data_IF_679819001105
#
_entry.id   IF_679819001105
#
_cell.length_a   1.000
_cell.length_b   1.000
_cell.length_c   1.000
_cell.angle_alpha   90.00
_cell.angle_beta   90.00
_cell.angle_gamma   90.00
#
_symmetry.space_group_name_H-M   'P 1'
#
loop_
_entity.id
_entity.type
_entity.pdbx_description
1 polymer ?
#
# COMPACT_ATOMS: atom_id res chain seq x y z
N UNK A 1 25.99 -51.97 -9.91
CA UNK A 1 25.46 -52.87 -11.19
C UNK A 1 24.67 -51.95 -12.26
N UNK A 2 24.80 -52.23 -13.43
CA UNK A 2 23.91 -51.68 -14.33
C UNK A 2 23.74 -52.56 -15.43
N UNK A 3 22.68 -52.23 -15.30
CA UNK A 3 21.38 -53.34 -16.60
C UNK A 3 20.26 -52.42 -16.86
N UNK A 4 20.28 -52.40 -18.35
CA UNK A 4 19.95 -51.81 -18.96
C UNK A 4 18.05 -50.92 -19.56
N UNK A 5 18.46 -50.01 -20.95
CA UNK A 5 17.35 -49.21 -22.01
C UNK A 5 16.41 -50.59 -22.75
N UNK A 6 16.03 -50.13 -23.28
CA UNK A 6 14.66 -50.38 -24.43
C UNK A 6 13.31 -50.47 -24.01
N UNK A 7 12.61 -50.13 -25.10
CA UNK A 7 12.12 -49.87 -26.24
C UNK A 7 10.60 -48.65 -26.39
N UNK A 8 11.14 -48.21 -27.42
CA UNK A 8 9.86 -47.65 -28.35
C UNK A 8 8.73 -48.06 -28.55
N UNK A 9 7.73 -47.71 -28.69
CA UNK A 9 6.78 -47.89 -29.70
C UNK A 9 5.61 -46.60 -29.81
N UNK A 10 5.91 -45.71 -31.01
CA UNK A 10 5.09 -44.69 -31.85
C UNK A 10 3.43 -45.77 -32.09
N UNK A 11 2.57 -44.84 -31.96
CA UNK A 11 1.67 -44.71 -32.82
C UNK A 11 0.42 -43.42 -32.75
N UNK A 12 0.37 -42.78 -33.70
CA UNK A 12 -0.03 -41.61 -34.40
C UNK A 12 -1.55 -41.46 -35.37
N UNK A 13 -1.98 -40.89 -34.57
CA UNK A 13 -3.57 -40.12 -35.29
C UNK A 13 -3.90 -39.34 -34.59
N UNK A 14 -4.07 -37.67 -35.17
CA UNK A 14 -4.64 -37.48 -36.45
C UNK A 14 -5.87 -37.00 -36.10
N UNK A 15 -6.35 -35.47 -35.97
CA UNK A 15 -7.24 -35.25 -35.87
C UNK A 15 -7.55 -33.56 -36.43
N UNK A 16 -7.75 -33.25 -37.84
CA UNK A 16 -8.20 -32.33 -38.39
C UNK A 16 -8.27 -30.85 -37.67
N UNK A 17 -7.74 -29.44 -38.02
CA UNK A 17 -7.90 -28.39 -37.69
C UNK A 17 -9.24 -28.07 -39.09
N UNK A 18 -10.19 -27.46 -38.65
CA UNK A 18 -11.39 -27.18 -39.31
C UNK A 18 -10.88 -25.42 -39.29
N UNK A 19 -10.17 -24.92 -40.29
CA UNK A 19 -10.47 -23.94 -40.72
C UNK A 19 -12.15 -22.76 -41.12
N UNK A 20 -12.07 -22.29 -40.23
CA UNK A 20 -14.13 -21.40 -40.73
C UNK A 20 -13.08 -20.33 -41.32
N UNK A 21 -12.98 -19.79 -42.25
CA UNK A 21 -13.21 -18.86 -42.98
C UNK A 21 -14.55 -18.07 -42.98
N UNK A 22 -14.59 -16.67 -42.05
CA UNK A 22 -14.83 -15.96 -41.54
C UNK A 22 -14.74 -14.23 -42.57
N UNK A 23 -15.69 -14.39 -43.55
CA UNK A 23 -15.56 -13.24 -44.31
C UNK A 23 -15.45 -12.00 -43.85
N UNK A 24 -14.66 -10.80 -44.51
CA UNK A 24 -14.41 -9.65 -44.15
C UNK A 24 -15.93 -8.90 -44.83
N UNK A 25 -16.89 -8.08 -43.74
CA UNK A 25 -17.73 -6.62 -43.79
C UNK A 25 -17.31 -6.06 -43.30
N UNK A 26 -17.04 -4.89 -45.02
CA UNK A 26 -16.81 -3.32 -44.17
C UNK A 26 -18.20 -2.50 -44.24
N UNK A 27 -17.61 -1.99 -43.63
CA UNK A 27 -18.56 -0.48 -42.95
C UNK A 27 -19.18 -0.36 -41.61
N UNK A 28 -18.93 0.83 -41.10
CA UNK A 28 -19.04 2.16 -41.10
C UNK A 28 -18.41 2.78 -39.78
N UNK A 29 -17.76 4.20 -40.60
CA UNK A 29 -16.58 4.95 -38.97
C UNK A 29 -17.79 5.62 -38.04
N UNK A 30 -17.74 5.12 -36.63
CA UNK A 30 -18.29 5.47 -35.67
C UNK A 30 -17.82 6.82 -35.31
N UNK A 31 -18.48 7.51 -35.42
CA UNK A 31 -18.17 9.33 -35.00
C UNK A 31 -17.95 8.90 -33.19
N UNK A 32 -16.68 9.57 -32.99
CA UNK A 32 -15.68 9.44 -32.10
C UNK A 32 -16.66 10.61 -31.34
N UNK A 33 -17.40 9.83 -30.69
CA UNK A 33 -18.29 10.52 -28.93
C UNK A 33 -16.92 10.97 -28.36
N UNK A 34 -17.04 12.55 -28.22
CA UNK A 34 -15.86 13.03 -27.19
C UNK A 34 -15.62 12.45 -26.17
N UNK A 35 -14.69 11.96 -25.67
CA UNK A 35 -14.52 11.58 -24.41
C UNK A 35 -14.24 12.56 -23.53
N UNK A 36 -15.43 12.92 -22.78
CA UNK A 36 -14.93 13.88 -21.93
C UNK A 36 -14.06 13.62 -20.80
N UNK A 37 -13.03 14.29 -21.24
CA UNK A 37 -11.71 14.65 -20.59
C UNK A 37 -12.22 14.32 -18.81
N UNK A 38 -11.51 13.33 -18.25
CA UNK A 38 -11.82 13.25 -16.53
C UNK A 38 -11.12 14.56 -16.37
N UNK A 39 -11.67 15.35 -15.31
CA UNK A 39 -10.97 16.28 -15.18
C UNK A 39 -9.81 16.22 -14.44
N UNK A 40 -8.73 17.11 -15.19
CA UNK A 40 -7.24 16.77 -14.60
C UNK A 40 -7.24 17.18 -13.22
N UNK A 41 -6.78 16.24 -12.08
CA UNK A 41 -6.33 16.42 -10.55
C UNK A 41 -5.86 17.49 -10.42
N UNK A 42 -7.24 18.08 -9.86
CA UNK A 42 -6.93 19.26 -8.51
C UNK A 42 -6.33 18.55 -7.20
N UNK A 43 -5.61 17.38 -7.48
CA UNK A 43 -5.52 16.67 -6.55
C UNK A 43 -4.45 16.97 -4.98
N UNK A 44 -3.76 17.44 -5.52
CA UNK A 44 -2.66 17.95 -4.57
C UNK A 44 -2.81 18.66 -3.51
N UNK A 45 -3.78 19.90 -3.95
CA UNK A 45 -3.70 20.77 -3.02
C UNK A 45 -5.18 20.61 -1.55
N UNK A 46 -6.16 19.55 -2.48
CA UNK A 46 -6.98 18.89 -1.37
C UNK A 46 -6.76 17.38 -0.76
N UNK A 47 -5.86 17.21 -1.27
CA UNK A 47 -5.09 16.33 -0.35
C UNK A 47 -4.46 16.83 0.61
N UNK A 48 -3.91 18.40 0.86
CA UNK A 48 -2.86 18.27 1.67
C UNK A 48 -3.65 18.67 2.66
N UNK A 49 -4.92 19.56 2.13
CA UNK A 49 -5.93 20.42 3.02
C UNK A 49 -6.89 19.04 4.21
N UNK A 50 -7.34 17.68 3.22
CA UNK A 50 -7.90 17.53 3.77
C UNK A 50 -7.14 16.28 4.94
N UNK A 51 -6.08 16.10 4.50
CA UNK A 51 -4.63 15.55 5.34
C UNK A 51 -4.22 16.17 6.85
N UNK A 52 -4.72 17.19 6.42
CA UNK A 52 -4.12 18.62 7.81
C UNK A 52 -5.60 18.84 8.73
N UNK A 53 -6.79 18.54 7.97
CA UNK A 53 -7.80 18.38 8.95
C UNK A 53 -7.92 16.91 9.80
N UNK A 54 -7.35 15.77 8.88
CA UNK A 54 -7.21 14.64 9.55
C UNK A 54 -6.21 14.19 10.79
N UNK A 55 -5.30 15.12 10.52
CA UNK A 55 -3.61 15.37 11.29
C UNK A 55 -4.47 16.01 12.78
N UNK A 56 -4.82 17.14 12.52
CA UNK A 56 -5.58 17.80 13.80
C UNK A 56 -6.66 17.06 14.18
N UNK A 57 -7.39 16.31 13.96
CA UNK A 57 -7.98 15.61 14.93
C UNK A 57 -7.14 14.07 15.34
N UNK A 58 -6.48 13.56 14.66
CA UNK A 58 -5.17 12.76 15.14
C UNK A 58 -4.84 13.36 16.62
N UNK A 59 -4.26 14.60 16.50
CA UNK A 59 -3.94 15.32 17.92
C UNK A 59 -4.71 15.74 18.58
N UNK A 60 -5.82 15.68 18.46
CA UNK A 60 -7.32 16.45 19.10
C UNK A 60 -7.69 15.17 19.39
N UNK A 61 -7.71 14.11 19.15
CA UNK A 61 -8.70 12.68 19.74
C UNK A 61 -7.97 11.33 20.10
N UNK A 62 -6.59 10.77 19.57
CA UNK A 62 -5.87 10.40 20.09
C UNK A 62 -4.74 10.78 20.43
N UNK A 63 -3.59 11.22 19.73
CA UNK A 63 -2.56 11.47 20.47
C UNK A 63 -1.19 11.78 19.55
N UNK A 64 -0.54 13.00 20.31
CA UNK A 64 0.56 13.74 19.49
C UNK A 64 1.29 12.60 18.13
N UNK A 65 1.92 11.80 19.12
CA UNK A 65 2.68 10.89 18.51
C UNK A 65 1.85 10.16 17.19
N UNK A 66 0.70 10.01 17.23
CA UNK A 66 -0.31 9.47 16.02
C UNK A 66 0.07 10.49 14.92
N UNK A 67 -0.82 12.09 15.23
CA UNK A 67 -0.96 12.87 14.38
C UNK A 67 1.15 13.30 13.44
N UNK A 68 2.24 13.26 14.48
CA UNK A 68 3.08 13.50 14.04
C UNK A 68 3.26 12.48 12.92
N UNK A 69 3.44 10.62 13.48
CA UNK A 69 3.78 9.77 12.37
C UNK A 69 3.16 9.99 11.22
N UNK A 70 1.59 10.42 11.20
CA UNK A 70 0.65 10.47 9.98
C UNK A 70 1.09 11.91 9.20
N UNK A 71 1.55 13.09 9.75
CA UNK A 71 1.66 13.90 9.03
C UNK A 71 3.20 14.44 8.87
N UNK A 72 4.15 13.47 9.42
CA UNK A 72 5.84 13.42 8.08
C UNK A 72 6.17 12.08 7.89
N UNK A 73 5.70 11.26 8.17
CA UNK A 73 5.70 10.08 7.44
C UNK A 73 4.68 9.25 6.30
N UNK A 74 3.32 9.75 6.41
CA UNK A 74 2.79 9.12 5.30
C UNK A 74 2.23 9.93 4.38
N UNK A 75 1.93 10.28 3.44
CA UNK A 75 1.09 10.62 2.03
C UNK A 75 0.11 9.82 1.63
N UNK A 76 -1.42 10.68 1.75
CA UNK A 76 -2.40 10.10 0.99
C UNK A 76 -2.47 10.94 -0.38
N UNK A 77 -2.81 9.96 -1.55
CA UNK A 77 -3.68 10.74 -2.63
C UNK A 77 -4.93 9.72 -3.09
N UNK A 78 -6.08 10.36 -2.32
CA UNK A 78 -7.04 10.08 -2.63
C UNK A 78 -8.10 10.57 -3.26
N UNK A 79 -9.18 9.81 -4.26
CA UNK A 79 -10.15 10.53 -4.62
C UNK A 79 -11.07 10.74 -3.64
N UNK A 80 -11.69 12.08 -3.90
CA UNK A 80 -12.75 12.99 -3.07
C UNK A 80 -13.71 11.90 -2.21
N UNK A 81 -14.26 10.91 -2.97
CA UNK A 81 -14.96 9.99 -2.09
C UNK A 81 -14.27 9.10 -0.68
N UNK A 82 -12.77 8.25 -1.53
CA UNK A 82 -12.49 7.92 -0.44
C UNK A 82 -11.68 8.41 0.53
N UNK A 83 -11.25 9.84 0.24
CA UNK A 83 -11.42 10.97 1.67
C UNK A 83 -12.75 11.31 2.42
N UNK A 84 -13.70 11.54 2.04
CA UNK A 84 -15.23 10.93 2.16
C UNK A 84 -15.15 10.02 3.32
N UNK A 85 -15.06 8.52 2.91
CA UNK A 85 -15.18 7.53 3.97
C UNK A 85 -14.10 7.39 4.78
N UNK A 86 -12.93 7.61 4.08
CA UNK A 86 -12.01 7.28 5.21
C UNK A 86 -11.30 8.19 6.45
N UNK A 87 -12.26 9.55 6.44
CA UNK A 87 -12.46 10.22 7.56
C UNK A 87 -13.80 10.76 8.16
N UNK A 88 -14.61 9.78 7.84
CA UNK A 88 -15.96 9.43 8.13
C UNK A 88 -16.27 8.96 9.75
N UNK A 89 -16.66 9.86 10.24
CA UNK A 89 -16.62 9.92 12.12
C UNK A 89 -17.63 8.92 11.95
N UNK A 90 -18.98 8.59 11.86
CA UNK A 90 -19.42 6.92 11.99
C UNK A 90 -19.06 5.98 11.49
N UNK A 91 -17.50 5.96 11.26
CA UNK A 91 -16.70 4.54 10.95
C UNK A 91 -15.81 4.39 11.87
N UNK A 92 -16.71 3.89 13.59
CA UNK A 92 -15.78 4.18 14.41
C UNK A 92 -14.66 2.95 14.98
N UNK A 93 -15.22 1.57 13.73
CA UNK A 93 -14.47 0.62 13.43
C UNK A 93 -13.33 0.73 12.81
N UNK A 94 -12.15 -0.80 13.20
CA UNK A 94 -10.86 -0.71 12.59
C UNK A 94 -11.19 -0.23 10.77
N UNK A 95 -12.29 -0.75 10.19
CA UNK A 95 -12.55 -0.31 8.99
C UNK A 95 -12.70 0.99 8.79
N UNK A 96 -12.45 2.14 9.82
CA UNK A 96 -12.27 3.74 9.44
C UNK A 96 -11.03 3.57 9.07
N UNK A 97 -10.70 5.19 8.51
CA UNK A 97 -9.25 5.35 8.55
C UNK A 97 -8.97 6.25 9.94
N UNK A 98 -9.51 6.96 10.89
CA UNK A 98 -9.17 7.71 11.89
C UNK A 98 -9.02 6.18 12.71
N UNK A 99 -10.16 5.37 13.10
CA UNK A 99 -9.60 4.69 14.18
C UNK A 99 -8.10 3.04 13.85
N UNK A 100 -8.29 3.45 12.78
CA UNK A 100 -7.13 2.42 12.19
C UNK A 100 -5.69 2.89 11.93
N UNK A 101 -5.54 3.90 12.18
CA UNK A 101 -4.16 4.76 12.05
C UNK A 101 -3.31 4.20 13.40
N UNK A 102 -4.38 4.37 14.70
CA UNK A 102 -3.76 4.16 15.61
C UNK A 102 -2.47 2.79 15.17
N UNK A 103 -3.06 1.99 14.56
CA UNK A 103 -2.24 0.42 14.00
C UNK A 103 -1.02 0.36 13.17
N UNK A 104 -1.49 1.48 11.92
CA UNK A 104 -0.27 2.13 11.45
C UNK A 104 0.49 2.73 11.80
N UNK A 105 0.79 3.71 12.77
CA UNK A 105 1.29 4.44 13.86
C UNK A 105 2.25 3.34 14.34
N UNK A 106 1.67 2.26 15.02
CA UNK A 106 2.00 1.36 16.01
C UNK A 106 2.89 0.38 15.05
N UNK A 107 3.08 -0.43 13.86
CA UNK A 107 3.68 -0.63 13.47
C UNK A 107 5.17 0.01 12.69
N UNK A 108 4.78 1.87 12.84
CA UNK A 108 5.95 2.26 12.01
C UNK A 108 6.91 2.97 13.46
N UNK A 109 5.89 2.80 14.37
CA UNK A 109 7.20 2.78 15.53
C UNK A 109 7.70 1.25 15.91
N UNK A 110 7.56 0.71 16.20
CA UNK A 110 7.80 -0.68 15.69
C UNK A 110 9.32 -0.73 14.64
N UNK A 111 8.68 -0.72 13.68
CA UNK A 111 9.98 -0.41 12.83
C UNK A 111 10.65 0.39 12.99
N UNK A 112 10.40 1.76 13.60
CA UNK A 112 11.97 2.64 14.61
C UNK A 112 12.60 2.03 15.41
N UNK A 113 12.19 1.29 16.55
CA UNK A 113 12.76 0.88 17.29
C UNK A 113 13.49 -0.42 17.15
N UNK A 114 13.46 -1.73 15.95
CA UNK A 114 14.20 -2.13 15.32
C UNK A 114 15.39 -1.52 14.47
N UNK A 115 14.72 -0.58 13.61
CA UNK A 115 15.98 -0.06 13.09
C UNK A 115 16.88 1.44 14.04
N UNK A 116 16.58 1.23 15.71
CA UNK A 116 17.40 1.36 16.00
C UNK A 116 17.66 3.16 16.22
N UNK A 117 16.23 3.60 15.97
CA UNK A 117 15.87 4.82 16.18
C UNK A 117 15.34 5.13 17.65
N UNK A 118 14.63 4.25 18.23
CA UNK A 118 14.18 4.28 19.45
C UNK A 118 13.45 4.30 19.47
N UNK A 119 12.17 3.81 20.64
CA UNK A 119 11.41 3.31 21.02
C UNK A 119 10.16 4.55 21.82
N UNK A 120 9.80 5.40 20.41
CA UNK A 120 8.68 6.09 20.45
C UNK A 120 7.26 6.20 21.20
N UNK A 121 6.87 4.93 21.57
CA UNK A 121 6.16 4.48 22.35
C UNK A 121 6.35 4.46 23.73
N UNK A 122 7.51 4.86 24.42
CA UNK A 122 8.12 5.23 26.06
C UNK A 122 7.72 6.40 26.05
N UNK A 123 7.63 7.16 25.29
CA UNK A 123 7.90 8.82 25.13
C UNK A 123 6.77 9.48 24.97
N UNK A 124 5.82 8.61 24.32
CA UNK A 124 4.37 9.21 24.23
C UNK A 124 3.04 8.71 25.20
N UNK A 125 3.56 9.18 26.85
CA UNK A 125 3.38 8.55 27.64
C UNK A 125 1.32 9.28 27.96
N UNK A 126 0.59 8.88 28.93
CA UNK A 126 -0.52 9.51 29.27
C UNK A 126 -0.72 11.11 29.78
N UNK A 127 0.51 11.18 30.80
CA UNK A 127 0.75 12.34 31.46
C UNK A 127 1.43 13.45 30.12
N UNK A 128 0.18 14.65 30.33
CA UNK A 128 0.34 15.23 29.34
C UNK A 128 1.48 16.66 29.28
N UNK A 129 1.68 16.94 30.51
CA UNK A 129 3.00 17.48 31.07
C UNK A 129 4.51 17.07 30.31
N UNK A 130 4.50 15.63 30.76
CA UNK A 130 5.43 15.00 30.57
C UNK A 130 5.25 14.41 29.03
N UNK A 131 4.75 14.38 27.97
CA UNK A 131 4.07 14.05 26.67
C UNK A 131 4.83 15.51 26.05
N UNK A 132 4.42 16.52 26.70
CA UNK A 132 4.97 17.84 26.15
C UNK A 132 5.95 17.99 26.47
N UNK A 133 7.37 17.60 27.78
CA UNK A 133 8.73 18.32 27.33
C UNK A 133 9.22 16.99 26.83
N UNK A 134 8.58 15.65 26.31
CA UNK A 134 9.33 14.77 25.58
C UNK A 134 8.96 15.06 24.22
N UNK A 135 8.42 16.47 23.83
CA UNK A 135 7.91 16.35 22.19
C UNK A 135 9.14 16.69 21.45
N UNK A 136 10.37 17.54 21.78
CA UNK A 136 11.39 17.57 21.00
C UNK A 136 12.51 16.46 20.44
N UNK A 137 12.15 15.50 21.60
CA UNK A 137 12.42 14.25 21.47
C UNK A 137 12.21 13.37 20.44
N UNK A 138 10.81 13.19 20.65
CA UNK A 138 9.66 12.77 19.44
C UNK A 138 10.05 13.15 18.11
N UNK A 139 10.02 14.31 17.84
CA UNK A 139 10.07 15.41 16.87
C UNK A 139 11.83 15.16 15.98
N UNK A 140 12.47 14.80 16.91
CA UNK A 140 13.97 14.53 16.34
C UNK A 140 13.81 12.59 15.87
N UNK A 141 13.13 12.05 16.60
CA UNK A 141 13.12 10.66 16.13
C UNK A 141 12.51 10.35 15.19
N UNK A 142 11.46 11.08 14.74
CA UNK A 142 10.06 11.07 13.88
C UNK A 142 11.11 11.88 13.00
N UNK A 143 11.86 12.73 12.32
CA UNK A 143 13.03 12.99 11.53
C UNK A 143 13.89 12.48 10.85
N UNK A 144 14.34 11.28 11.81
CA UNK A 144 14.91 10.42 11.65
C UNK A 144 14.22 8.89 11.29
N UNK A 145 13.59 8.99 11.43
CA UNK A 145 12.25 7.99 11.16
C UNK A 145 11.65 8.18 9.22
N UNK A 146 11.81 9.19 9.34
CA UNK A 146 10.66 9.88 7.96
C UNK A 146 12.20 9.89 7.05
N UNK A 147 13.55 9.61 7.57
CA UNK A 147 14.58 9.65 6.38
C UNK A 147 14.75 8.00 5.91
N UNK A 148 14.06 7.49 6.89
CA UNK A 148 14.44 5.61 6.68
C UNK A 148 12.96 5.24 6.73
N UNK A 149 11.98 6.23 6.48
CA UNK A 149 10.67 5.19 6.11
C UNK A 149 9.58 6.45 5.57
N UNK A 150 8.79 6.05 4.48
CA UNK A 150 7.60 6.62 4.69
C UNK A 150 6.53 5.85 4.27
N UNK A 151 4.78 6.04 4.16
CA UNK A 151 4.25 5.17 3.31
C UNK A 151 3.54 5.94 2.25
N UNK A 152 3.34 6.11 0.78
CA UNK A 152 2.42 6.83 0.38
C UNK A 152 1.29 5.90 0.08
N UNK A 153 -0.47 6.12 -0.24
CA UNK A 153 -1.52 5.21 -0.05
C UNK A 153 -1.84 6.09 -1.49
N UNK A 154 -2.03 5.27 -2.35
CA UNK A 154 -2.86 5.94 -3.54
C UNK A 154 -3.87 5.06 -4.08
N UNK A 155 -5.13 6.55 -4.15
CA UNK A 155 -6.60 5.46 -4.23
C UNK A 155 -7.36 6.67 -5.33
N UNK A 156 -6.76 6.81 -6.34
CA UNK A 156 -7.59 7.30 -7.81
C UNK A 156 -8.81 7.31 -8.10
N UNK A 157 -9.31 6.28 -7.38
CA UNK A 157 -10.46 5.52 -8.07
C UNK A 157 -12.04 5.82 -6.88
N UNK A 158 -12.96 5.69 -7.14
CA UNK A 158 -14.35 6.04 -6.57
C UNK A 158 -14.42 4.97 -4.75
N UNK A 159 -14.14 5.44 -3.67
CA UNK A 159 -14.15 4.53 -2.91
C UNK A 159 -15.65 3.55 -2.53
N UNK A 160 -16.19 2.91 -3.35
CA UNK A 160 -17.28 2.39 -3.41
C UNK A 160 -17.29 0.96 -3.03
N UNK A 161 -17.69 0.26 -1.77
CA UNK A 161 -17.93 -0.93 -1.51
C UNK A 161 -16.28 -1.77 -1.42
N UNK A 162 -16.00 -2.91 -2.64
CA UNK A 162 -14.52 -3.40 -2.22
C UNK A 162 -13.66 -2.39 -2.38
N UNK A 163 -13.50 -1.10 -3.30
CA UNK A 163 -12.44 -0.53 -3.33
C UNK A 163 -12.09 0.30 -2.19
N UNK A 164 -13.00 0.49 -1.17
CA UNK A 164 -12.09 1.06 0.27
C UNK A 164 -11.51 0.19 1.32
N UNK A 165 -11.83 -1.10 0.93
CA UNK A 165 -11.54 -2.48 1.49
C UNK A 165 -10.43 -2.41 1.53
N UNK A 166 -9.94 -2.40 -0.10
CA UNK A 166 -8.81 -2.48 -0.81
C UNK A 166 -7.85 -1.63 -0.48
N UNK A 167 -8.45 -0.75 -0.15
CA UNK A 167 -7.62 0.89 0.27
C UNK A 167 -7.26 0.98 1.61
N UNK A 168 -7.92 0.36 2.19
CA UNK A 168 -7.38 0.08 3.49
C UNK A 168 -6.98 -1.33 3.93
N UNK A 169 -7.30 -2.54 3.15
CA UNK A 169 -6.30 -3.86 3.24
C UNK A 169 -4.57 -3.35 3.27
N UNK A 170 -4.34 -3.28 1.55
CA UNK A 170 -2.74 -3.42 1.47
C UNK A 170 -2.04 -2.54 2.24
N UNK A 171 -2.24 -1.00 1.99
CA UNK A 171 -0.93 -0.05 3.20
C UNK A 171 -1.11 -1.08 4.75
N UNK A 172 -2.59 -2.00 5.09
CA UNK A 172 -2.30 -2.27 6.82
C UNK A 172 -1.53 -3.93 6.56
N UNK A 173 -1.47 -4.37 5.51
CA UNK A 173 -0.75 -5.37 4.85
C UNK A 173 1.01 -5.17 4.94
N UNK A 174 0.91 -4.32 3.88
CA UNK A 174 2.75 -3.59 4.44
C UNK A 174 3.06 -3.37 5.65
N UNK A 175 2.13 -2.05 6.48
CA UNK A 175 2.77 -1.68 7.38
C UNK A 175 2.64 -3.24 8.53
N UNK A 176 1.92 -3.79 8.73
CA UNK A 176 1.60 -5.40 9.63
C UNK A 176 2.96 -5.99 9.49
N UNK A 177 3.51 -6.26 8.32
CA UNK A 177 4.60 -7.12 8.03
C UNK A 177 6.02 -6.00 8.54
N UNK A 178 5.93 -4.95 7.82
CA UNK A 178 7.03 -4.06 8.78
C UNK A 178 7.27 -3.96 9.89
N UNK A 179 5.86 -4.21 10.89
CA UNK A 179 6.08 -3.59 12.36
C UNK A 179 6.00 -4.78 12.88
N UNK A 180 5.09 -5.75 12.73
CA UNK A 180 5.05 -6.96 13.83
C UNK A 180 5.18 -8.40 12.75
N UNK A 181 4.60 -8.76 11.63
CA UNK A 181 4.48 -10.19 10.97
C UNK A 181 5.75 -10.55 10.43
N UNK A 182 6.59 -9.94 10.23
CA UNK A 182 7.97 -10.39 9.93
C UNK A 182 9.01 -9.19 10.64
N UNK A 183 9.42 -9.57 11.58
CA UNK A 183 10.19 -9.06 12.39
C UNK A 183 11.49 -9.51 12.46
N UNK A 184 12.28 -10.09 11.15
CA UNK A 184 13.20 -10.32 11.17
C UNK A 184 13.60 -9.50 9.54
N UNK A 185 12.57 -9.14 9.13
CA UNK A 185 12.49 -8.50 8.10
C UNK A 185 13.44 -7.25 7.89
N UNK A 186 13.97 -6.50 6.88
CA UNK A 186 14.82 -5.44 7.07
C UNK A 186 15.31 -5.19 5.93
N UNK A 187 15.16 -3.93 5.24
CA UNK A 187 16.06 -3.42 3.87
C UNK A 187 16.85 -3.50 4.11
N UNK A 188 18.07 -3.98 3.04
CA UNK A 188 19.53 -4.01 3.33
C UNK A 188 19.72 -2.82 3.02
N UNK A 189 19.24 -2.05 2.40
CA UNK A 189 19.25 -0.31 2.56
C UNK A 189 19.35 0.16 4.16
N UNK A 190 18.63 0.21 4.78
CA UNK A 190 18.19 0.37 6.21
C UNK A 190 17.05 1.60 5.89
N UNK A 191 16.63 1.42 4.65
CA UNK A 191 15.33 2.70 3.94
C UNK A 191 14.22 1.64 3.51
N UNK A 192 13.41 2.29 3.85
CA UNK A 192 12.12 0.99 3.51
C UNK A 192 10.82 2.84 3.34
N UNK A 193 10.73 3.13 1.84
CA UNK A 193 9.61 3.94 1.26
C UNK A 193 8.73 2.86 0.46
N UNK A 194 7.72 3.01 0.36
CA UNK A 194 5.97 2.63 0.56
C UNK A 194 5.77 3.30 -0.66
N UNK A 195 4.89 3.20 -1.99
CA UNK A 195 3.99 3.27 -2.44
C UNK A 195 3.45 2.05 -2.65
N UNK A 196 1.83 2.54 -2.07
CA UNK A 196 0.85 1.69 -2.22
C UNK A 196 -0.32 1.59 -2.85
N UNK A 197 -0.64 1.60 -3.98
CA UNK A 197 -1.24 2.27 -4.99
C UNK A 197 -2.80 0.65 -5.61
N UNK A 198 -3.84 1.34 -5.72
CA UNK A 198 -4.74 0.99 -5.97
C UNK A 198 -5.67 1.11 -6.93
N UNK A 199 -5.69 0.52 -7.98
CA UNK A 199 -5.90 0.37 -8.95
C UNK A 199 -7.06 -0.25 -9.98
N UNK A 200 -8.11 0.18 -10.20
CA UNK A 200 -9.04 0.15 -11.38
C UNK A 200 -8.59 -1.39 -12.48
N UNK A 201 -7.52 -0.93 -13.30
CA UNK A 201 -7.13 -1.70 -14.10
C UNK A 201 -5.74 -2.80 -13.50
N UNK A 202 -5.34 -2.74 -12.58
CA UNK A 202 -5.06 -3.70 -12.07
C UNK A 202 -5.45 -4.99 -12.01
N UNK A 203 -5.18 -6.13 -12.51
CA UNK A 203 -5.40 -7.33 -12.37
C UNK A 203 -5.06 -8.65 -11.34
N UNK A 204 -4.04 -7.91 -10.42
CA UNK A 204 -3.14 -8.81 -9.48
C UNK A 204 -2.56 -8.21 -8.53
N UNK A 205 -1.92 -8.27 -7.68
CA UNK A 205 -0.93 -7.76 -6.65
C UNK A 205 0.45 -7.63 -7.39
N UNK A 206 0.95 -6.85 -7.29
CA UNK A 206 2.87 -6.46 -7.74
C UNK A 206 3.42 -5.66 -7.12
N UNK A 207 4.57 -5.90 -6.73
CA UNK A 207 5.62 -5.58 -5.92
C UNK A 207 6.61 -5.60 -6.67
N UNK A 208 7.41 -4.05 -6.80
CA UNK A 208 8.23 -3.85 -7.24
C UNK A 208 9.76 -2.69 -6.35
N UNK A 209 10.55 -3.12 -6.61
CA UNK A 209 11.59 -2.45 -5.74
C UNK A 209 12.75 -1.78 -6.64
N UNK A 210 12.70 -0.38 -6.39
CA UNK A 210 13.89 -0.13 -6.79
C UNK A 210 15.30 -0.64 -6.68
N UNK A 211 16.15 -0.40 -7.72
CA UNK A 211 17.43 -1.21 -7.86
C UNK A 211 18.14 -1.20 -6.26
N UNK A 212 18.07 0.20 -6.17
CA UNK A 212 18.94 0.43 -4.57
C UNK A 212 18.27 -0.07 -3.47
N UNK A 213 16.90 -0.84 -3.52
CA UNK A 213 16.48 -1.40 -2.35
C UNK A 213 15.84 -0.16 -1.56
N UNK A 214 15.35 0.66 -1.68
CA UNK A 214 15.08 2.14 -0.97
C UNK A 214 13.47 2.11 -0.89
N UNK A 215 12.95 1.65 -2.78
CA UNK A 215 11.65 2.53 -2.53
C UNK A 215 10.79 0.83 -3.33
N UNK A 216 9.47 0.57 -2.75
CA UNK A 216 8.65 -0.67 -2.60
C UNK A 216 7.29 0.11 -3.06
N UNK A 217 7.47 -0.10 -4.23
CA UNK A 217 6.15 -0.16 -5.23
C UNK A 217 4.91 -1.49 -5.15
N UNK A 218 4.23 -1.04 -4.05
CA UNK A 218 2.87 -2.03 -4.00
C UNK A 218 1.61 -1.98 -4.51
N UNK A 219 1.14 -2.37 -5.64
CA UNK A 219 0.27 -2.49 -6.70
C UNK A 219 -1.52 -3.40 -6.67
N UNK A 220 -2.27 -2.91 -6.09
CA UNK A 220 -3.35 -4.16 -6.42
C UNK A 220 -4.88 -3.10 -7.27
N UNK A 221 -5.75 -4.60 -7.12
CA UNK A 221 -7.01 -4.44 -7.77
C UNK A 221 -7.93 -3.27 -6.86
N UNK A 222 -8.62 -2.69 -7.52
CA UNK A 222 -9.65 -1.91 -6.23
C UNK A 222 -10.57 -2.73 -6.28
N UNK A 223 -11.67 -3.44 -7.36
CA UNK A 223 -13.03 -4.00 -6.85
C UNK A 223 -12.74 -5.55 -6.85
N UNK A 224 -11.73 -6.12 -6.54
CA UNK A 224 -11.73 -7.43 -6.47
C UNK A 224 -10.49 -7.84 -5.42
N UNK A 225 -10.44 -8.91 -4.84
CA UNK A 225 -9.51 -9.28 -4.02
C UNK A 225 -8.42 -10.01 -5.00
N UNK A 226 -7.46 -9.85 -4.97
CA UNK A 226 -6.38 -10.78 -5.16
C UNK A 226 -5.96 -11.74 -4.87
N UNK A 227 -5.75 -13.15 -5.07
CA UNK A 227 -5.66 -14.19 -4.41
C UNK A 227 -4.62 -14.23 -3.74
N UNK A 228 -4.20 -14.92 -2.74
CA UNK A 228 -3.10 -14.35 -1.91
C UNK A 228 -2.13 -13.27 -1.65
N UNK A 229 -3.73 -11.98 -1.77
CA UNK A 229 -3.02 -10.71 -1.28
C UNK A 229 -1.47 -10.78 -0.50
N UNK A 230 -2.11 -11.52 1.23
CA UNK A 230 -0.48 -11.25 2.36
C UNK A 230 0.44 -11.67 1.72
N UNK A 231 0.52 -13.16 0.90
CA UNK A 231 1.40 -14.08 0.48
C UNK A 231 2.04 -13.06 -1.00
N UNK A 232 1.37 -12.49 -1.68
CA UNK A 232 2.20 -11.93 -2.71
C UNK A 232 2.99 -10.35 -2.32
N UNK A 233 2.76 -9.81 -1.31
CA UNK A 233 3.02 -8.59 -0.83
C UNK A 233 3.89 -8.92 0.17
N UNK A 234 3.87 -10.57 0.87
CA UNK A 234 5.91 -10.68 1.51
C UNK A 234 6.07 -11.34 1.08
N UNK A 235 6.29 -12.13 -0.18
CA UNK A 235 6.91 -12.55 -1.11
C UNK A 235 7.77 -11.70 -2.48
N UNK A 236 6.41 -10.29 -2.26
CA UNK A 236 7.18 -9.52 -2.87
C UNK A 236 8.28 -8.40 -2.41
N UNK A 237 7.97 -8.09 -1.03
CA UNK A 237 9.02 -7.26 -0.36
C UNK A 237 10.50 -8.53 0.12
N UNK A 238 10.39 -9.66 0.40
CA UNK A 238 11.25 -10.34 0.99
C UNK A 238 12.22 -10.57 -0.62
N UNK A 239 12.44 -10.43 -1.47
CA UNK A 239 13.25 -10.34 -2.87
C UNK A 239 13.79 -9.36 -2.56
N UNK A 240 13.87 -8.05 -1.28
CA UNK A 240 14.59 -6.84 -0.97
C UNK A 240 16.11 -7.31 -0.50
N UNK A 241 15.59 -8.78 0.48
CA UNK A 241 16.46 -9.47 1.09
C UNK A 241 17.32 -10.04 0.11
N UNK A 242 17.17 -10.89 -0.88
CA UNK A 242 17.11 -11.59 -1.93
C UNK A 242 18.75 -11.16 -2.92
N UNK A 243 17.99 -9.84 -3.42
CA UNK A 243 19.35 -9.17 -4.50
C UNK A 243 20.74 -8.80 -4.04
N UNK A 244 21.54 -9.90 -3.46
CA UNK A 244 23.10 -9.81 -3.31
C UNK A 244 23.72 -9.77 -5.14
#
# INVERSE_FOLDING_TARGET
MIRPLLTLALLSAGYLAQAQSAKTAAAKPATAAASAAAPASTAPAEDKEKKAEFVDRLFSEQSYLNAQIVDKCFTFKFSPTCWTKFTDPNIDTNEGGFPSMRYWVRYAVEYAKREKIGDLMTLAVDDKQVEKENRPMIDEMIKTLRSKFSLTVEAPVACTGKAYEMMMRYPYEVMQRIGQATPEWSPKSGEAHFTVSISSTAKDMAVKISPDGKQFMVSGPAYVEAYSTADKIYNGMERANKNR
#
